data_IF_406579892976
#
_entry.id   IF_406579892976
#
_cell.length_a   1.000
_cell.length_b   1.000
_cell.length_c   1.000
_cell.angle_alpha   90.00
_cell.angle_beta   90.00
_cell.angle_gamma   90.00
#
_symmetry.space_group_name_H-M   'P 1'
#
loop_
_entity.id
_entity.type
_entity.pdbx_description
1 polymer ?
#
# COMPACT_ATOMS: atom_id res chain seq x y z
N UNK A 1 -14.62 16.54 -6.72
CA UNK A 1 -13.78 16.51 -7.04
C UNK A 1 -13.12 15.58 -7.41
N UNK A 2 -13.01 15.07 -8.62
CA UNK A 2 -12.07 13.47 -8.70
C UNK A 2 -10.81 12.90 -7.72
N UNK A 3 -11.34 12.39 -7.15
CA UNK A 3 -10.16 11.56 -6.95
C UNK A 3 -9.27 10.97 -7.79
N UNK A 4 -8.05 11.45 -7.96
CA UNK A 4 -7.19 10.70 -8.63
C UNK A 4 -6.70 9.53 -8.16
N UNK A 5 -7.41 8.72 -8.67
CA UNK A 5 -7.42 6.93 -8.75
C UNK A 5 -6.07 7.02 -9.24
N UNK A 6 -5.03 6.51 -7.97
CA UNK A 6 -3.62 6.51 -7.78
C UNK A 6 -3.98 5.10 -8.85
N UNK A 7 -3.58 5.22 -9.91
CA UNK A 7 -3.13 4.13 -10.59
C UNK A 7 -2.27 3.27 -10.39
N UNK A 8 -2.78 1.51 -10.55
CA UNK A 8 -1.71 0.50 -9.74
C UNK A 8 -0.16 0.34 -10.20
N UNK A 9 0.47 1.65 -11.25
CA UNK A 9 1.50 1.45 -11.42
C UNK A 9 2.05 2.30 -10.21
N UNK A 10 1.63 3.56 -10.19
CA UNK A 10 1.61 4.89 -9.38
C UNK A 10 1.70 4.40 -7.53
N UNK A 11 1.01 3.25 -7.53
CA UNK A 11 1.00 2.84 -6.24
C UNK A 11 2.09 1.69 -5.56
N UNK A 12 2.64 1.18 -7.04
CA UNK A 12 3.62 0.25 -6.89
C UNK A 12 4.93 1.13 -6.31
N UNK A 13 4.94 2.30 -7.23
CA UNK A 13 6.35 3.25 -7.22
C UNK A 13 6.34 3.87 -5.75
N UNK A 14 5.21 3.71 -5.11
CA UNK A 14 4.87 4.54 -3.99
C UNK A 14 5.48 3.34 -2.73
N UNK A 15 4.64 1.97 -2.93
CA UNK A 15 5.57 1.16 -2.09
C UNK A 15 6.71 0.71 -2.16
N UNK A 16 7.87 1.01 -3.60
CA UNK A 16 9.19 1.02 -3.32
C UNK A 16 9.78 1.72 -2.97
N UNK A 17 9.14 3.52 -2.97
CA UNK A 17 9.88 4.18 -1.78
C UNK A 17 9.77 3.70 -0.28
N UNK A 18 8.51 3.36 0.34
CA UNK A 18 8.34 2.68 1.77
C UNK A 18 9.26 1.47 1.59
N UNK A 19 9.52 0.39 1.13
CA UNK A 19 10.64 -0.10 1.03
C UNK A 19 11.99 0.17 1.45
N UNK A 20 12.12 1.01 -0.05
CA UNK A 20 13.19 1.73 -0.22
C UNK A 20 13.55 2.41 1.28
N UNK A 21 12.48 2.58 2.15
CA UNK A 21 12.75 3.90 3.29
C UNK A 21 13.12 5.55 2.91
N UNK A 22 12.95 5.72 1.71
CA UNK A 22 13.03 6.92 1.14
C UNK A 22 11.93 7.81 1.88
N UNK A 23 11.28 7.70 2.89
CA UNK A 23 10.44 9.13 3.47
C UNK A 23 11.04 9.77 4.37
N UNK A 24 11.01 11.24 4.16
CA UNK A 24 11.60 11.92 5.69
C UNK A 24 11.56 11.78 6.58
N UNK A 25 10.24 11.29 7.44
CA UNK A 25 9.72 11.28 8.47
C UNK A 25 8.70 10.06 8.70
N UNK A 26 8.33 9.63 9.59
CA UNK A 26 7.07 8.63 9.99
C UNK A 26 5.78 9.45 9.76
N UNK A 27 5.23 10.77 10.22
CA UNK A 27 4.58 11.03 9.13
C UNK A 27 4.21 11.13 8.12
N UNK A 28 5.13 11.38 6.71
CA UNK A 28 5.13 11.26 5.83
C UNK A 28 4.58 9.64 5.37
N UNK A 29 5.43 8.68 5.81
CA UNK A 29 5.38 7.25 5.50
C UNK A 29 3.55 7.08 5.73
N UNK A 30 3.07 7.52 7.17
CA UNK A 30 1.51 7.10 7.54
C UNK A 30 0.64 7.74 6.64
N UNK A 31 1.18 9.18 5.82
CA UNK A 31 0.19 9.66 4.65
C UNK A 31 0.40 8.86 3.24
N UNK A 32 1.38 8.50 3.00
CA UNK A 32 1.95 7.64 1.93
C UNK A 32 1.27 6.20 1.81
N UNK A 33 1.19 5.79 3.17
CA UNK A 33 -0.05 4.47 3.65
C UNK A 33 -1.40 4.94 3.89
N UNK A 34 -1.84 5.95 4.08
CA UNK A 34 -3.14 6.22 3.96
C UNK A 34 -3.88 6.32 2.52
N UNK A 35 -3.14 6.82 1.84
CA UNK A 35 -2.89 7.50 0.48
C UNK A 35 -3.53 6.20 -0.88
N UNK A 36 -2.17 4.99 0.02
CA UNK A 36 -2.75 3.65 -0.83
C UNK A 36 -3.68 2.98 -0.20
N UNK A 37 -4.10 2.89 0.69
CA UNK A 37 -4.94 2.74 1.32
C UNK A 37 -6.74 2.81 0.61
N UNK A 38 -6.88 4.00 0.70
CA UNK A 38 -7.73 4.75 0.06
C UNK A 38 -7.82 4.13 -1.66
N UNK A 39 -6.93 4.41 -2.50
CA UNK A 39 -6.41 4.47 -3.53
C UNK A 39 -6.65 2.81 -3.74
N UNK A 40 -7.08 1.72 -2.88
CA UNK A 40 -6.39 0.38 -3.01
C UNK A 40 -8.35 -0.14 -2.41
N UNK A 41 -8.81 0.90 -1.82
CA UNK A 41 -10.20 0.49 -1.44
C UNK A 41 -9.70 -0.63 -0.25
N UNK A 42 -8.83 -0.93 0.57
CA UNK A 42 -8.29 -1.82 1.89
C UNK A 42 -8.64 -1.07 3.00
N UNK A 43 -9.07 -1.41 4.11
CA UNK A 43 -8.30 -1.06 5.19
C UNK A 43 -7.15 -0.41 5.93
N UNK A 44 -7.12 0.67 6.75
CA UNK A 44 -6.17 1.22 7.25
C UNK A 44 -5.00 0.33 8.22
N UNK A 45 -4.44 0.56 7.54
CA UNK A 45 -2.80 -0.12 7.53
C UNK A 45 -2.74 -1.67 6.70
N UNK A 46 -3.50 -2.21 6.18
CA UNK A 46 -3.02 -3.41 5.79
C UNK A 46 -1.95 -3.13 4.46
N UNK A 47 -1.78 -2.67 4.23
CA UNK A 47 -0.72 -2.03 3.11
C UNK A 47 0.71 -1.99 3.58
N UNK A 48 0.78 -1.55 5.17
CA UNK A 48 1.63 -1.73 6.07
C UNK A 48 2.07 -3.04 6.56
N UNK A 49 1.00 -3.59 6.45
CA UNK A 49 1.44 -5.18 7.02
C UNK A 49 1.71 -5.83 6.06
N UNK A 50 1.40 -5.76 5.02
CA UNK A 50 2.30 -6.47 3.60
C UNK A 50 3.46 -5.96 3.49
N UNK A 51 4.27 -4.77 3.67
CA UNK A 51 5.15 -4.51 3.84
C UNK A 51 6.31 -4.76 4.51
N UNK A 52 5.55 -4.25 5.84
CA UNK A 52 6.99 -4.66 6.88
C UNK A 52 6.55 -5.80 7.60
N UNK A 53 5.26 -6.41 7.62
CA UNK A 53 5.64 -7.96 8.00
C UNK A 53 4.97 -9.11 7.28
N UNK A 54 5.52 -9.64 5.73
CA UNK A 54 5.27 -10.45 4.62
C UNK A 54 4.89 -11.85 5.08
N UNK A 55 3.92 -12.59 5.11
CA UNK A 55 3.69 -13.78 5.80
C UNK A 55 4.55 -14.83 5.61
N UNK A 56 5.18 -14.80 3.87
CA UNK A 56 5.51 -16.27 3.54
C UNK A 56 6.75 -15.89 2.88
N UNK A 57 6.80 -15.00 1.99
CA UNK A 57 7.87 -14.46 1.52
C UNK A 57 8.06 -13.00 0.88
N UNK A 58 9.26 -12.66 1.14
CA UNK A 58 9.39 -10.84 0.51
C UNK A 58 9.11 -10.82 -0.86
N UNK A 59 7.86 -9.74 -0.39
CA UNK A 59 6.70 -9.56 -1.27
C UNK A 59 7.49 -8.21 -2.53
N UNK A 60 7.59 -8.14 -3.16
CA UNK A 60 7.73 -7.52 -4.50
C UNK A 60 6.58 -6.36 -4.51
N UNK A 61 7.04 -4.50 -4.67
CA UNK A 61 5.89 -4.21 -4.40
C UNK A 61 4.55 -4.02 -5.25
N UNK A 62 4.91 -4.68 -6.55
CA UNK A 62 3.96 -5.60 -7.13
C UNK A 62 3.07 -6.44 -7.02
N UNK A 63 3.66 -7.31 -6.25
CA UNK A 63 2.93 -8.49 -5.41
C UNK A 63 2.09 -7.82 -3.95
N UNK A 64 2.24 -6.84 -3.23
CA UNK A 64 2.20 -6.56 -2.30
C UNK A 64 0.65 -5.32 -3.06
N UNK A 65 0.87 -5.08 -4.01
CA UNK A 65 -0.39 -4.10 -4.49
C UNK A 65 -1.19 -4.92 -5.33
N UNK A 66 -0.70 -6.36 -5.78
CA UNK A 66 -1.98 -7.21 -5.77
C UNK A 66 -2.37 -7.99 -4.90
N UNK A 67 -2.01 -7.85 -4.14
CA UNK A 67 -2.29 -8.31 -2.60
C UNK A 67 -3.35 -7.82 -2.07
N UNK A 68 -3.28 -6.02 -1.77
CA UNK A 68 -4.48 -5.15 -1.97
C UNK A 68 -5.03 -5.37 -2.51
N UNK A 69 -4.99 -5.26 -3.83
CA UNK A 69 -5.87 -5.48 -4.83
C UNK A 69 -7.31 -6.30 -4.35
N UNK A 70 -6.28 -7.50 -4.65
CA UNK A 70 -7.11 -9.28 -4.16
C UNK A 70 -7.64 -8.89 -2.87
N UNK A 71 -7.08 -7.96 -1.91
CA UNK A 71 -8.17 -7.69 -0.72
C UNK A 71 -9.66 -7.43 -0.78
N UNK A 72 -10.48 -8.31 -0.53
CA UNK A 72 -11.88 -8.32 -0.84
C UNK A 72 -12.39 -8.30 0.56
N UNK A 73 -12.91 -6.93 1.12
CA UNK A 73 -13.99 -6.91 2.22
C UNK A 73 -14.82 -8.82 2.78
N UNK A 74 -14.24 -9.37 3.33
CA UNK A 74 -15.39 -10.80 3.77
C UNK A 74 -16.29 -9.88 4.82
N UNK A 75 -17.41 -9.95 4.23
CA UNK A 75 -18.76 -9.82 4.62
C UNK A 75 -18.79 -10.32 5.99
N UNK A 76 -18.23 -10.06 6.98
CA UNK A 76 -18.30 -10.74 8.07
C UNK A 76 -19.90 -10.13 8.87
#
# INVERSE_FOLDING_TARGET
MGAVELSRAEAVALVQRIVEADYASEGELNDWLDKLDRALACPSGHVSDLVFWPSERELSAEEVVGQALAYRPIAL
#
